data_IF_042293826833
#
_entry.id   IF_042293826833
#
_cell.length_a   1.000
_cell.length_b   1.000
_cell.length_c   1.000
_cell.angle_alpha   90.00
_cell.angle_beta   90.00
_cell.angle_gamma   90.00
#
_symmetry.space_group_name_H-M   'P 1'
#
loop_
_entity.id
_entity.type
_entity.pdbx_description
1 polymer ?
#
# COMPACT_ATOMS: atom_id res chain seq x y z
N UNK A 1 -0.03 -6.23 -9.54
CA UNK A 1 -0.36 -6.82 -10.92
C UNK A 1 1.13 -7.17 -11.68
N UNK A 2 2.11 -6.39 -11.65
CA UNK A 2 3.76 -6.35 -11.83
C UNK A 2 4.47 -7.99 -11.59
N UNK A 3 4.18 -8.62 -10.55
CA UNK A 3 4.85 -9.96 -9.67
C UNK A 3 3.74 -10.82 -10.45
N UNK A 4 4.95 -11.77 -10.96
CA UNK A 4 4.58 -13.27 -11.55
C UNK A 4 3.54 -14.06 -10.69
N UNK A 5 3.33 -13.89 -9.33
CA UNK A 5 2.57 -14.24 -8.42
C UNK A 5 1.01 -14.31 -8.74
N UNK A 6 1.35 -12.64 -8.96
CA UNK A 6 -0.36 -12.07 -8.59
C UNK A 6 -1.09 -12.65 -10.02
N UNK A 7 -2.33 -13.32 -9.49
CA UNK A 7 -3.39 -13.70 -10.34
C UNK A 7 -3.44 -13.39 -11.47
N UNK A 8 -3.98 -12.27 -11.94
CA UNK A 8 -4.04 -11.69 -13.44
C UNK A 8 -2.55 -11.19 -14.11
N UNK A 9 -1.34 -11.69 -13.68
CA UNK A 9 0.27 -11.09 -13.93
C UNK A 9 -0.35 -11.33 -15.41
N UNK A 10 -0.46 -12.46 -16.08
CA UNK A 10 -0.72 -12.76 -17.45
C UNK A 10 -1.60 -11.83 -18.19
N UNK A 11 -2.65 -11.63 -17.65
CA UNK A 11 -3.84 -10.02 -18.20
C UNK A 11 -3.44 -9.27 -18.01
N UNK A 12 -2.88 -8.70 -17.18
CA UNK A 12 -2.20 -7.59 -17.13
C UNK A 12 -0.80 -6.98 -18.00
N UNK A 13 -0.18 -8.23 -18.56
CA UNK A 13 1.05 -7.83 -19.47
C UNK A 13 0.55 -7.69 -20.31
N UNK A 14 -0.63 -8.05 -21.24
CA UNK A 14 -1.20 -8.37 -22.22
C UNK A 14 -1.78 -6.94 -22.81
N UNK A 15 -2.54 -6.51 -21.46
CA UNK A 15 -3.61 -5.46 -21.68
C UNK A 15 -2.52 -3.78 -21.38
N UNK A 16 -2.15 -4.40 -20.69
CA UNK A 16 -1.01 -2.81 -19.99
C UNK A 16 0.28 -2.47 -20.43
N UNK A 17 0.74 -1.01 -20.78
CA UNK A 17 1.88 -0.56 -21.22
C UNK A 17 3.30 -0.67 -19.96
N UNK A 18 2.32 -1.08 -18.82
CA UNK A 18 3.33 -0.97 -17.28
C UNK A 18 2.21 -1.26 -16.40
N UNK A 19 2.68 -1.61 -15.25
CA UNK A 19 2.03 -2.72 -13.90
C UNK A 19 1.65 -0.99 -13.08
N UNK A 20 2.01 0.36 -13.76
CA UNK A 20 2.05 1.27 -12.68
C UNK A 20 2.45 1.22 -11.05
N UNK A 21 2.35 2.52 -10.47
CA UNK A 21 2.81 2.75 -9.17
C UNK A 21 1.85 2.59 -7.64
N UNK A 22 0.76 1.88 -7.95
CA UNK A 22 0.16 1.32 -7.04
C UNK A 22 -0.08 -0.34 -6.60
N UNK A 23 0.56 0.21 -5.13
CA UNK A 23 0.37 -1.24 -4.07
C UNK A 23 -0.26 -1.12 -3.46
N UNK A 24 -0.57 -2.66 -2.70
CA UNK A 24 -1.20 -2.92 -1.93
C UNK A 24 -0.57 -4.31 -1.22
N UNK A 25 0.01 -4.25 0.01
CA UNK A 25 0.64 -5.35 0.58
C UNK A 25 -0.58 -5.85 2.13
N UNK A 26 -0.38 -6.59 2.61
CA UNK A 26 -0.63 -7.23 4.23
C UNK A 26 0.98 -7.52 5.04
N UNK A 27 0.50 -6.39 5.98
CA UNK A 27 2.04 -6.07 6.76
C UNK A 27 1.15 -7.69 7.74
N UNK A 28 2.46 -8.31 8.11
CA UNK A 28 2.56 -9.33 9.23
C UNK A 28 2.50 -9.06 10.24
N UNK A 29 1.81 -7.97 10.73
CA UNK A 29 1.27 -7.42 11.96
C UNK A 29 -0.08 -7.12 12.41
N UNK A 30 -0.68 -6.82 13.52
CA UNK A 30 -1.80 -6.48 14.03
C UNK A 30 -2.06 -4.82 13.87
N UNK A 31 -3.09 -4.11 13.94
CA UNK A 31 -3.43 -2.80 13.59
C UNK A 31 -2.27 -1.98 13.91
N UNK A 32 -1.99 -2.71 15.47
CA UNK A 32 -0.99 -1.20 16.28
C UNK A 32 0.01 -1.53 15.64
N UNK A 33 1.04 -2.61 14.99
CA UNK A 33 1.95 -2.56 14.24
C UNK A 33 1.46 -1.75 13.04
N UNK A 34 0.44 -1.88 12.25
CA UNK A 34 0.22 -1.26 11.02
C UNK A 34 0.57 -0.12 11.18
N UNK A 35 -0.53 0.82 12.47
CA UNK A 35 0.27 2.49 12.83
C UNK A 35 1.25 2.93 12.81
N UNK A 36 2.08 1.58 13.68
CA UNK A 36 3.39 2.04 14.25
C UNK A 36 4.05 2.12 12.39
N UNK A 37 3.86 1.34 11.89
CA UNK A 37 5.19 1.41 10.28
C UNK A 37 4.02 2.51 9.47
N UNK A 38 2.69 3.03 9.44
CA UNK A 38 2.74 3.86 9.16
C UNK A 38 3.46 5.69 9.52
N UNK A 39 3.49 5.48 10.76
CA UNK A 39 3.90 6.92 11.97
C UNK A 39 6.12 6.86 11.68
N UNK A 40 6.42 5.74 11.13
CA UNK A 40 7.54 5.19 10.71
C UNK A 40 8.35 6.06 9.85
N UNK A 41 7.56 5.97 8.58
CA UNK A 41 7.66 6.55 7.64
C UNK A 41 8.42 7.98 7.43
N UNK A 42 9.26 8.22 6.44
CA UNK A 42 9.47 9.58 6.62
C UNK A 42 9.39 10.24 5.01
N UNK A 43 9.11 9.34 4.31
CA UNK A 43 9.22 9.96 3.34
C UNK A 43 7.59 9.59 2.40
N UNK A 44 7.02 8.53 2.97
CA UNK A 44 5.39 8.30 2.59
C UNK A 44 4.80 9.13 3.28
N UNK A 45 4.01 10.18 2.57
CA UNK A 45 3.11 10.66 3.26
C UNK A 45 1.71 10.13 3.96
N UNK A 46 1.34 10.08 5.01
CA UNK A 46 -0.38 9.35 5.11
C UNK A 46 -1.54 10.17 4.32
N UNK A 47 -1.75 9.75 3.47
CA UNK A 47 -3.24 10.70 2.60
C UNK A 47 -3.82 9.30 2.01
N UNK A 48 -5.21 9.76 1.75
CA UNK A 48 -6.20 9.07 0.70
C UNK A 48 -5.90 9.35 -0.77
N UNK A 49 -5.59 10.42 -1.14
CA UNK A 49 -5.25 10.63 -2.47
C UNK A 49 -3.68 9.41 -3.09
N UNK A 50 -4.17 9.54 -4.30
CA UNK A 50 -2.77 8.85 -4.85
C UNK A 50 -2.82 9.64 -6.26
N UNK A 51 -1.68 9.05 -7.03
CA UNK A 51 -1.04 9.41 -8.29
C UNK A 51 -0.31 10.79 -8.49
N UNK A 52 0.08 10.86 -7.29
CA UNK A 52 1.17 12.45 -7.29
C UNK A 52 2.34 11.89 -8.06
N UNK A 53 3.25 13.23 -7.71
CA UNK A 53 4.56 13.25 -7.95
C UNK A 53 5.26 12.94 -6.26
N UNK A 54 4.43 12.89 -5.17
CA UNK A 54 4.79 12.26 -4.08
C UNK A 54 4.13 11.13 -3.63
N UNK A 55 5.01 10.29 -2.80
CA UNK A 55 4.67 8.90 -1.99
C UNK A 55 3.72 8.90 -1.17
N UNK A 56 2.45 8.04 -1.28
CA UNK A 56 1.63 8.56 -0.34
C UNK A 56 1.27 6.74 0.24
N UNK A 57 1.46 6.94 1.86
CA UNK A 57 1.04 5.47 2.40
C UNK A 57 -0.59 5.86 2.82
N UNK A 58 -1.43 4.61 2.60
CA UNK A 58 -3.15 4.79 3.08
C UNK A 58 -3.16 3.86 3.90
N UNK A 59 -4.04 3.42 4.49
CA UNK A 59 -5.07 2.97 5.25
C UNK A 59 -6.48 2.42 4.78
N UNK A 60 -6.32 1.75 4.11
CA UNK A 60 -8.19 2.21 3.28
C UNK A 60 -8.94 1.57 4.50
N UNK A 61 -8.92 0.63 5.69
CA UNK A 61 -10.00 0.30 6.12
C UNK A 61 -10.64 1.86 7.35
N UNK A 62 -10.14 3.08 7.55
CA UNK A 62 -10.05 4.12 8.10
C UNK A 62 -10.07 5.20 7.02
N UNK A 63 -9.77 4.88 6.05
CA UNK A 63 -9.29 6.18 4.85
C UNK A 63 -10.48 5.90 3.84
N UNK A 64 -9.77 5.56 2.55
CA UNK A 64 -10.41 5.85 0.95
C UNK A 64 -11.77 4.40 1.47
N UNK A 65 -12.12 3.61 2.24
CA UNK A 65 -12.77 2.23 2.60
C UNK A 65 -13.37 2.43 3.84
N UNK A 66 -13.86 3.93 4.22
CA UNK A 66 -14.68 4.15 5.98
C UNK A 66 -15.95 3.74 5.73
N UNK A 67 -16.38 4.22 4.85
CA UNK A 67 -18.18 4.10 4.48
C UNK A 67 -18.58 2.56 4.54
N UNK A 68 -17.54 1.58 4.01
CA UNK A 68 -18.21 -0.05 4.33
C UNK A 68 -18.08 -0.28 5.93
N UNK A 69 -19.41 -1.10 6.09
CA UNK A 69 -18.79 -2.09 7.39
C UNK A 69 -17.73 -2.89 7.44
N UNK A 70 -17.74 -3.35 8.50
CA UNK A 70 -16.79 -4.17 9.01
C UNK A 70 -17.15 -5.68 7.64
N UNK A 71 -18.17 -5.93 7.66
CA UNK A 71 -18.68 -7.66 7.45
C UNK A 71 -18.35 -6.86 5.83
N UNK A 72 -18.76 -6.14 5.39
CA UNK A 72 -18.51 -5.64 3.34
C UNK A 72 -16.93 -5.68 3.07
N UNK A 73 -16.23 -4.62 4.16
CA UNK A 73 -14.55 -4.87 3.80
C UNK A 73 -14.19 -6.03 4.01
N UNK A 74 -14.32 -7.00 5.25
CA UNK A 74 -13.55 -8.21 5.11
C UNK A 74 -13.83 -9.60 4.05
N UNK A 75 -15.25 -8.80 3.44
CA UNK A 75 -15.88 -9.90 2.40
C UNK A 75 -15.15 -9.83 0.97
N UNK A 76 -14.46 -8.20 0.93
CA UNK A 76 -13.66 -7.89 -0.11
C UNK A 76 -12.07 -7.35 0.11
N UNK A 77 -11.72 -8.57 1.24
CA UNK A 77 -10.60 -8.95 1.53
C UNK A 77 -9.62 -7.28 2.05
N UNK A 78 -10.28 -6.47 2.85
CA UNK A 78 -10.17 -5.44 3.10
C UNK A 78 -9.82 -5.33 5.11
N UNK A 79 -8.52 -6.16 5.22
CA UNK A 79 -8.42 -6.18 6.79
C UNK A 79 -7.29 -5.51 7.21
N UNK A 80 -7.69 -4.97 8.43
CA UNK A 80 -6.74 -4.01 9.66
C UNK A 80 -5.42 -4.27 9.43
N UNK A 81 -4.84 -5.14 8.40
CA UNK A 81 -3.11 -4.87 8.15
C UNK A 81 -2.52 -4.71 6.52
N UNK A 82 -3.94 -4.48 6.10
CA UNK A 82 -3.56 -4.18 4.62
C UNK A 82 -3.29 -2.33 4.50
N UNK A 83 -2.11 -2.29 3.74
CA UNK A 83 -1.82 -1.03 3.50
C UNK A 83 -1.74 -0.80 1.96
N UNK A 84 -1.95 0.17 1.30
CA UNK A 84 -1.97 0.83 -0.24
C UNK A 84 -0.59 2.04 0.19
N UNK A 85 0.46 1.41 -0.78
CA UNK A 85 1.47 2.69 -1.58
C UNK A 85 0.74 3.28 -3.00
N UNK A 86 0.84 4.54 -2.80
CA UNK A 86 1.05 5.40 -4.43
C UNK A 86 2.10 5.76 -3.92
N UNK A 87 3.19 4.91 -5.56
CA UNK A 87 4.20 5.36 -5.46
C UNK A 87 4.58 6.65 -6.00
N UNK A 88 5.56 7.54 -5.73
CA UNK A 88 5.70 8.71 -6.43
C UNK A 88 6.88 8.69 -7.52
N UNK A 89 8.12 9.06 -7.61
CA UNK A 89 9.14 9.81 -8.22
C UNK A 89 10.21 10.07 -7.72
N UNK A 90 9.92 9.93 -6.34
CA UNK A 90 11.43 10.06 -5.43
C UNK A 90 12.64 9.13 -6.19
N UNK A 91 13.94 9.31 -5.27
CA UNK A 91 14.87 8.14 -5.77
C UNK A 91 14.23 6.55 -5.42
N UNK A 92 14.44 5.96 -6.00
CA UNK A 92 14.12 4.35 -5.58
C UNK A 92 14.63 3.77 -4.67
N UNK A 93 16.03 3.97 -4.41
CA UNK A 93 16.56 3.83 -2.86
C UNK A 93 16.36 4.34 -1.83
N UNK A 94 15.81 5.79 -2.12
CA UNK A 94 15.54 6.34 -0.86
C UNK A 94 14.30 5.50 -0.38
N UNK A 95 13.37 5.35 -1.18
CA UNK A 95 11.71 4.76 -1.06
C UNK A 95 11.90 3.54 -0.43
N UNK A 96 13.08 2.51 -0.98
CA UNK A 96 13.67 1.27 -0.38
C UNK A 96 14.08 1.65 1.13
N UNK A 97 14.78 2.18 1.21
CA UNK A 97 15.64 2.32 2.60
C UNK A 97 14.41 2.82 3.63
N UNK A 98 13.09 3.64 3.44
CA UNK A 98 12.20 3.97 4.09
C UNK A 98 11.53 3.18 4.57
N UNK A 99 10.96 2.55 4.11
CA UNK A 99 10.18 1.28 3.91
C UNK A 99 10.95 0.29 5.10
N UNK A 100 12.04 0.08 4.39
CA UNK A 100 13.00 -1.05 4.78
C UNK A 100 13.18 -0.69 6.79
N UNK A 101 13.17 0.43 6.90
CA UNK A 101 13.65 1.15 8.23
C UNK A 101 12.32 1.05 9.13
N UNK A 102 11.17 1.39 8.46
CA UNK A 102 9.71 1.71 9.00
C UNK A 102 9.20 -0.11 9.36
N UNK A 103 9.95 -1.04 8.24
CA UNK A 103 9.60 -2.58 8.58
C UNK A 103 10.16 -2.97 9.99
N UNK A 104 11.56 -2.49 9.97
CA UNK A 104 11.94 -2.95 11.32
C UNK A 104 11.19 -2.17 12.95
N UNK A 105 10.12 -1.38 12.73
CA UNK A 105 9.39 -1.06 13.72
C UNK A 105 8.40 -1.76 14.01
N UNK A 106 8.16 -3.02 12.75
CA UNK A 106 7.38 -3.63 13.14
C UNK A 106 6.99 -4.57 14.68
#
# INVERSE_FOLDING_TARGET
>A
PGLPDHPQHELAKRQMRGFGGMIAVFLKTDRAGVDRFCQSLRLFSLASSLGGVESLVGYPATMSHEGLTEAERLERGITDNLVRLSVGIEHPDDLIADLAQALERL
#
